data_IF_408681073568
#
_entry.id   IF_408681073568
#
_cell.length_a   1.000
_cell.length_b   1.000
_cell.length_c   1.000
_cell.angle_alpha   90.00
_cell.angle_beta   90.00
_cell.angle_gamma   90.00
#
_symmetry.space_group_name_H-M   'P 1'
#
loop_
_entity.id
_entity.type
_entity.pdbx_description
1 polymer ?
#
# COMPACT_ATOMS: atom_id res chain seq x y z
N UNK A 1 -8.69 -1.10 11.79
CA UNK A 1 -7.04 -1.94 11.36
C UNK A 1 -6.56 -1.04 10.42
N UNK A 2 -6.73 -0.71 9.22
CA UNK A 2 -6.46 0.18 8.28
C UNK A 2 -6.88 2.02 8.57
N UNK A 3 -7.86 2.34 8.80
CA UNK A 3 -9.04 3.21 8.81
C UNK A 3 -8.46 4.07 10.16
N UNK A 4 -8.20 3.06 11.11
CA UNK A 4 -8.25 3.76 12.23
C UNK A 4 -6.65 3.95 12.55
N UNK A 5 -5.28 3.70 11.61
CA UNK A 5 -4.19 3.95 11.35
C UNK A 5 -4.04 5.32 10.84
N UNK A 6 -5.10 5.42 9.76
CA UNK A 6 -5.19 6.73 9.18
C UNK A 6 -5.36 8.01 9.63
N UNK A 7 -6.50 7.53 10.99
CA UNK A 7 -7.33 8.45 12.01
C UNK A 7 -6.74 8.71 13.04
N UNK A 8 -5.31 7.89 13.21
CA UNK A 8 -4.22 8.02 14.46
C UNK A 8 -3.23 9.04 13.85
N UNK A 9 -3.08 9.57 12.87
CA UNK A 9 -2.27 10.42 12.49
C UNK A 9 -2.21 11.65 13.06
N UNK A 10 -0.95 12.26 13.36
CA UNK A 10 -1.20 13.41 14.04
C UNK A 10 -0.22 14.41 13.84
N UNK A 11 -0.26 15.75 14.08
CA UNK A 11 0.29 16.93 13.09
C UNK A 11 1.56 16.82 14.18
N UNK A 12 2.73 16.89 13.69
CA UNK A 12 4.16 17.01 13.87
C UNK A 12 4.61 15.70 14.30
N UNK A 13 4.06 14.48 14.25
CA UNK A 13 4.39 13.33 14.88
C UNK A 13 4.86 12.53 13.43
N UNK A 14 6.10 12.50 13.20
CA UNK A 14 6.48 12.02 11.83
C UNK A 14 6.67 10.19 12.33
N UNK A 15 6.24 9.68 13.34
CA UNK A 15 6.06 8.56 13.75
C UNK A 15 4.54 7.68 13.17
N UNK A 16 3.85 8.51 13.53
CA UNK A 16 2.53 8.45 13.40
C UNK A 16 2.26 8.77 11.52
N UNK A 17 2.73 9.35 11.04
CA UNK A 17 2.61 9.55 9.75
C UNK A 17 3.11 7.76 9.24
N UNK A 18 4.51 7.52 9.81
CA UNK A 18 5.22 6.90 8.97
C UNK A 18 3.93 5.05 9.08
N UNK A 19 3.73 4.91 10.03
CA UNK A 19 2.60 3.65 10.88
C UNK A 19 1.86 3.87 9.71
N UNK A 20 0.61 4.76 9.50
CA UNK A 20 -0.12 5.10 8.04
C UNK A 20 0.51 5.08 6.82
N UNK A 21 1.40 5.49 6.61
CA UNK A 21 2.12 5.04 5.33
C UNK A 21 2.51 3.35 4.89
N UNK A 22 2.93 3.07 5.83
CA UNK A 22 3.01 1.53 5.79
C UNK A 22 1.94 0.77 5.12
N UNK A 23 0.77 1.32 6.75
CA UNK A 23 -0.62 0.68 6.52
C UNK A 23 -1.07 0.93 4.71
N UNK A 24 -0.80 1.85 4.49
CA UNK A 24 -1.35 2.22 3.21
C UNK A 24 -0.16 1.26 1.91
N UNK A 25 0.81 1.49 2.27
CA UNK A 25 1.35 0.10 1.15
C UNK A 25 0.90 -1.09 1.35
N UNK A 26 0.77 -1.62 2.76
CA UNK A 26 0.36 -2.74 2.65
C UNK A 26 -1.38 -3.03 2.26
N UNK A 27 -1.99 -1.72 2.18
CA UNK A 27 -3.24 -2.03 1.19
C UNK A 27 -2.91 -2.05 -0.47
N UNK A 28 -1.78 -0.79 -0.52
CA UNK A 28 -1.88 -1.21 -1.83
C UNK A 28 -0.98 -2.70 -3.19
N UNK A 29 -0.08 -2.84 -1.79
CA UNK A 29 0.58 -3.80 -2.44
C UNK A 29 0.89 -4.88 -1.71
N UNK A 30 -0.63 -5.25 -0.79
CA UNK A 30 -0.43 -6.81 -0.16
C UNK A 30 -2.49 -7.31 -0.27
N UNK A 31 -3.10 -6.22 0.48
CA UNK A 31 -4.66 -6.94 0.56
C UNK A 31 -5.46 -6.84 -0.33
N UNK A 32 -4.94 -5.48 -1.44
CA UNK A 32 -5.98 -5.76 -2.82
C UNK A 32 -5.59 -6.99 -3.72
N UNK A 33 -4.71 -7.95 -3.19
CA UNK A 33 -4.26 -8.87 -4.23
C UNK A 33 -5.13 -10.03 -4.36
N UNK A 34 -6.28 -9.86 -2.94
CA UNK A 34 -7.06 -10.89 -2.78
C UNK A 34 -7.80 -10.69 -3.27
N UNK A 35 -8.29 -9.49 -3.76
CA UNK A 35 -9.28 -9.06 -4.36
C UNK A 35 -9.34 -9.31 -6.09
N UNK A 36 -8.06 -8.76 -6.47
CA UNK A 36 -7.52 -9.34 -7.47
C UNK A 36 -6.89 -9.87 -8.05
N UNK A 37 -7.01 -11.23 -7.28
CA UNK A 37 -6.93 -12.67 -7.88
C UNK A 37 -7.49 -12.95 -8.68
N UNK A 38 -9.10 -13.00 -8.36
CA UNK A 38 -10.13 -13.29 -9.48
C UNK A 38 -10.79 -12.94 -10.46
N UNK A 39 -10.14 -11.48 -10.82
CA UNK A 39 -10.87 -11.01 -12.29
C UNK A 39 -9.56 -11.50 -12.90
N UNK A 40 -8.48 -11.11 -12.27
CA UNK A 40 -6.92 -11.45 -13.65
C UNK A 40 -7.24 -13.08 -13.58
N UNK A 41 -7.36 -13.98 -12.87
CA UNK A 41 -7.60 -15.49 -12.58
C UNK A 41 -8.64 -15.83 -14.47
N UNK A 42 -9.49 -15.19 -14.11
CA UNK A 42 -10.45 -15.11 -15.02
C UNK A 42 -10.09 -14.44 -16.42
N UNK A 43 -9.19 -13.27 -16.65
CA UNK A 43 -9.01 -12.71 -17.72
C UNK A 43 -7.56 -13.68 -17.92
N UNK A 44 -6.87 -14.03 -17.56
CA UNK A 44 -6.23 -15.07 -17.99
C UNK A 44 -6.21 -16.42 -18.94
N UNK A 45 -7.81 -16.88 -18.32
CA UNK A 45 -8.43 -17.65 -19.26
C UNK A 45 -9.20 -17.31 -20.48
N UNK A 46 -9.21 -16.25 -20.93
CA UNK A 46 -9.94 -15.07 -22.07
C UNK A 46 -11.39 -15.22 -21.44
N UNK A 47 -11.80 -15.12 -19.96
CA UNK A 47 -12.84 -14.61 -19.35
C UNK A 47 -13.12 -13.19 -19.07
N UNK A 48 -13.88 -12.79 -19.12
CA UNK A 48 -14.24 -11.34 -18.64
C UNK A 48 -13.51 -10.25 -19.05
N UNK A 49 -13.09 -10.17 -20.19
CA UNK A 49 -11.97 -9.48 -20.79
C UNK A 49 -11.60 -7.89 -20.17
N UNK A 50 -13.00 -7.21 -20.86
CA UNK A 50 -13.01 -5.88 -20.50
C UNK A 50 -12.50 -5.71 -18.87
N UNK A 51 -13.40 -6.41 -18.11
CA UNK A 51 -13.38 -5.73 -16.95
C UNK A 51 -11.62 -6.76 -16.67
N UNK A 52 -11.36 -7.69 -16.36
CA UNK A 52 -9.99 -7.90 -16.71
C UNK A 52 -8.91 -6.88 -16.74
N UNK A 53 -8.91 -6.29 -18.62
CA UNK A 53 -8.43 -5.01 -18.59
C UNK A 53 -8.20 -4.04 -17.79
N UNK A 54 -9.68 -3.56 -17.39
CA UNK A 54 -9.67 -2.12 -16.61
C UNK A 54 -8.86 -2.27 -14.72
N UNK A 55 -9.34 -3.93 -14.83
CA UNK A 55 -8.49 -4.55 -13.08
C UNK A 55 -7.22 -4.46 -13.48
N UNK A 56 -6.30 -5.00 -14.50
CA UNK A 56 -4.77 -4.53 -14.64
C UNK A 56 -4.46 -3.13 -14.86
N UNK A 57 -5.55 -2.24 -15.63
CA UNK A 57 -4.83 -1.03 -15.44
C UNK A 57 -5.09 0.04 -13.92
N UNK A 58 -6.10 -0.44 -12.97
CA UNK A 58 -6.24 -0.19 -11.56
C UNK A 58 -4.60 -0.80 -10.69
N UNK A 59 -4.30 -2.55 -11.19
CA UNK A 59 -3.52 -3.02 -10.34
C UNK A 59 -1.76 -2.09 -10.99
N UNK A 60 -1.82 -1.72 -11.59
CA UNK A 60 -0.59 -0.77 -12.49
C UNK A 60 -0.30 0.09 -11.90
N UNK A 61 -1.67 1.23 -11.84
CA UNK A 61 -1.38 2.49 -10.70
C UNK A 61 -1.25 2.13 -9.31
N UNK A 62 -1.85 0.95 -8.81
CA UNK A 62 -1.55 0.62 -7.07
C UNK A 62 0.09 0.21 -7.06
N UNK A 63 0.02 -0.29 -8.47
CA UNK A 63 1.65 -0.62 -7.64
C UNK A 63 2.94 0.62 -7.59
N UNK A 64 2.75 1.24 -8.82
CA UNK A 64 3.31 2.94 -8.58
C UNK A 64 3.29 3.45 -7.13
N UNK A 65 2.24 3.67 -6.41
CA UNK A 65 1.39 4.09 -5.63
C UNK A 65 2.05 3.32 -4.38
N UNK A 66 1.89 1.95 -4.47
CA UNK A 66 2.68 1.11 -3.26
C UNK A 66 4.42 1.63 -3.09
N UNK A 67 5.44 1.30 -4.69
CA UNK A 67 6.46 1.82 -4.38
C UNK A 67 6.62 3.71 -3.70
N UNK A 68 5.81 3.95 -4.67
CA UNK A 68 5.96 5.55 -4.02
C UNK A 68 5.95 6.31 -2.48
N UNK A 69 4.62 5.97 -2.11
CA UNK A 69 4.73 5.85 -0.42
C UNK A 69 5.56 4.88 0.43
N UNK A 70 5.72 4.09 -0.15
CA UNK A 70 7.09 2.92 0.50
C UNK A 70 8.30 3.77 0.55
N UNK A 71 8.51 4.11 -0.66
CA UNK A 71 9.85 5.59 -0.58
C UNK A 71 9.33 6.81 0.53
N UNK A 72 8.86 7.29 0.47
CA UNK A 72 7.93 8.38 1.22
C UNK A 72 8.47 7.82 2.94
N UNK A 73 8.02 6.22 3.06
CA UNK A 73 8.11 5.85 4.53
C UNK A 73 9.41 6.01 4.95
N UNK A 74 10.44 4.97 3.88
CA UNK A 74 11.77 4.85 4.52
C UNK A 74 12.40 5.86 4.58
N UNK A 75 12.09 7.48 3.95
CA UNK A 75 12.65 8.34 4.43
C UNK A 75 12.45 9.24 5.72
N UNK A 76 10.92 8.76 6.26
CA UNK A 76 10.64 9.07 7.68
C UNK A 76 11.65 7.68 8.45
N UNK A 77 11.57 6.40 8.14
CA UNK A 77 12.37 6.17 8.77
C UNK A 77 13.99 5.61 9.32
N UNK A 78 14.61 6.03 7.93
CA UNK A 78 16.02 6.71 7.94
C UNK A 78 16.27 7.77 8.54
N UNK A 79 15.28 8.14 9.21
CA UNK A 79 15.38 9.94 9.86
C UNK A 79 15.62 9.38 11.52
N UNK A 80 15.51 8.26 11.77
CA UNK A 80 14.68 7.86 13.31
C UNK A 80 16.10 7.01 13.76
N UNK A 81 16.70 6.80 15.21
CA UNK A 81 17.92 6.51 16.02
C UNK A 81 17.60 5.02 15.47
N UNK A 82 18.65 4.55 15.51
CA UNK A 82 18.72 3.28 15.88
C UNK A 82 18.00 2.05 16.84
N UNK A 83 17.82 2.67 17.81
CA UNK A 83 16.92 2.46 18.75
C UNK A 83 15.48 2.39 18.56
N UNK A 84 15.22 3.41 18.25
CA UNK A 84 13.81 3.93 17.32
C UNK A 84 13.10 3.09 16.08
N UNK A 85 14.35 2.80 15.25
CA UNK A 85 14.05 2.30 14.22
C UNK A 85 13.75 0.35 14.59
N UNK A 86 14.78 0.37 15.66
CA UNK A 86 14.49 -1.56 16.16
C UNK A 86 13.01 -1.89 16.72
N UNK A 87 12.55 -0.42 17.45
CA UNK A 87 10.95 -0.84 17.83
C UNK A 87 9.61 -0.02 16.90
N UNK A 88 10.19 0.45 15.84
CA UNK A 88 9.58 0.28 14.33
C UNK A 88 8.98 -1.21 13.56
#
# INVERSE_FOLDING_TARGET
MIVSLYRSIQKDDPISLFKAMVASVYLESFLFYSGFYYPLYFYGQGKLMQSGEIINLILRDEAIHGVYVGLLAQEIYNKQTPDVQKEL
#
